data_IF_749490929582
#
_entry.id   IF_749490929582
#
_cell.length_a   1.000
_cell.length_b   1.000
_cell.length_c   1.000
_cell.angle_alpha   90.00
_cell.angle_beta   90.00
_cell.angle_gamma   90.00
#
_symmetry.space_group_name_H-M   'P 1'
#
loop_
_entity.id
_entity.type
_entity.pdbx_description
1 polymer ?
#
# COMPACT_ATOMS: atom_id res chain seq x y z
N UNK A 1 15.09 3.63 47.59
CA UNK A 1 15.69 1.89 46.43
C UNK A 1 15.84 2.09 45.38
N UNK A 2 16.52 2.45 44.42
CA UNK A 2 16.37 1.99 42.87
C UNK A 2 16.45 0.53 42.63
N UNK A 3 15.55 0.11 42.03
CA UNK A 3 15.53 -1.51 41.20
C UNK A 3 16.88 -1.00 40.22
N UNK A 4 18.27 -1.21 39.63
CA UNK A 4 18.86 -0.96 38.77
C UNK A 4 18.80 -1.94 37.50
N UNK A 5 18.27 -2.92 38.05
CA UNK A 5 17.90 -4.61 36.93
C UNK A 5 16.58 -5.29 37.13
N UNK A 6 15.96 -5.51 37.09
CA UNK A 6 14.64 -7.13 37.31
C UNK A 6 15.72 -8.05 36.02
N UNK A 7 15.98 -9.26 36.99
CA UNK A 7 16.72 -10.29 36.39
C UNK A 7 15.20 -11.53 36.02
N UNK A 8 15.59 -12.09 35.02
CA UNK A 8 14.81 -12.59 33.89
C UNK A 8 14.25 -13.71 34.93
N UNK A 9 14.45 -14.33 35.79
CA UNK A 9 14.46 -15.36 36.75
C UNK A 9 13.48 -14.68 38.01
N UNK A 10 13.30 -13.11 38.40
CA UNK A 10 12.27 -12.86 39.23
C UNK A 10 11.39 -12.54 38.75
N UNK A 11 10.88 -12.45 37.37
CA UNK A 11 9.50 -12.47 36.22
C UNK A 11 8.58 -13.49 36.21
N UNK A 12 7.42 -14.25 36.77
CA UNK A 12 6.87 -15.23 36.30
C UNK A 12 6.42 -14.45 34.86
N UNK A 13 7.28 -15.51 34.06
CA UNK A 13 6.25 -15.50 32.49
C UNK A 13 5.14 -15.75 32.20
N UNK A 14 4.01 -16.79 33.37
CA UNK A 14 2.70 -16.81 33.10
C UNK A 14 1.75 -15.39 33.36
N UNK A 15 2.37 -14.47 34.11
CA UNK A 15 1.88 -13.43 34.17
C UNK A 15 1.77 -11.90 33.78
N UNK A 16 0.75 -11.05 33.61
CA UNK A 16 0.46 -10.00 32.85
C UNK A 16 1.14 -8.80 33.92
N UNK A 17 2.63 -8.36 33.11
CA UNK A 17 2.70 -7.20 33.51
C UNK A 17 2.65 -5.91 32.94
N UNK A 18 2.02 -4.96 33.63
CA UNK A 18 1.74 -4.21 33.02
C UNK A 18 2.50 -2.66 33.50
N UNK A 19 3.15 -2.12 32.12
CA UNK A 19 4.45 -1.27 32.51
C UNK A 19 4.04 0.29 32.03
N UNK A 20 3.86 1.36 33.36
CA UNK A 20 3.42 2.42 33.02
C UNK A 20 4.48 3.81 33.04
N UNK A 21 5.62 3.34 32.43
CA UNK A 21 6.27 3.87 31.78
C UNK A 21 6.66 3.88 30.19
N UNK A 22 8.02 4.69 29.86
CA UNK A 22 8.35 4.21 28.60
C UNK A 22 9.45 2.73 28.18
N UNK A 23 8.69 2.12 27.69
CA UNK A 23 9.74 0.85 27.32
C UNK A 23 10.95 1.60 26.27
N UNK A 24 12.01 1.75 27.02
CA UNK A 24 13.10 1.59 25.98
C UNK A 24 13.35 0.82 24.95
N UNK A 25 13.08 -0.09 24.34
CA UNK A 25 13.31 -0.70 23.51
C UNK A 25 12.15 -0.98 22.41
N UNK A 26 12.67 -1.86 21.40
CA UNK A 26 12.21 -1.83 19.69
C UNK A 26 10.56 -2.47 19.79
N UNK A 27 9.93 -2.05 20.89
CA UNK A 27 8.45 -2.86 20.45
C UNK A 27 7.49 -2.14 19.44
N UNK A 28 8.20 -2.86 17.99
CA UNK A 28 7.51 -2.63 16.35
C UNK A 28 6.16 -3.32 16.27
N UNK A 29 5.20 -2.23 17.60
CA UNK A 29 3.52 -2.55 17.64
C UNK A 29 3.34 -2.04 15.66
N UNK A 30 4.00 -2.11 15.32
CA UNK A 30 3.23 -1.86 13.79
C UNK A 30 2.03 -2.50 13.46
N UNK A 31 1.16 -1.05 13.31
CA UNK A 31 -0.48 -1.69 12.87
C UNK A 31 -0.26 -1.53 11.42
N UNK A 32 -1.10 -2.57 11.01
CA UNK A 32 -1.07 -3.17 9.50
C UNK A 32 -2.48 -2.73 9.01
N UNK A 33 -2.48 -1.65 8.06
CA UNK A 33 -3.43 -1.61 7.14
C UNK A 33 -3.30 -2.67 5.64
N UNK A 34 -4.31 -3.15 5.12
CA UNK A 34 -3.80 -3.68 4.14
C UNK A 34 -4.59 -3.77 2.84
N UNK A 35 -4.41 -3.18 1.68
CA UNK A 35 -5.65 -2.95 0.74
C UNK A 35 -5.39 -4.06 -0.21
N UNK A 36 -6.32 -4.72 -1.47
CA UNK A 36 -6.36 -5.13 -2.85
C UNK A 36 -6.96 -4.66 -3.65
N UNK A 37 -7.20 -4.95 -4.78
CA UNK A 37 -7.85 -4.65 -5.87
C UNK A 37 -8.11 -6.33 -6.16
N UNK A 38 -9.05 -6.91 -6.38
CA UNK A 38 -9.72 -8.04 -6.29
C UNK A 38 -10.78 -8.29 -7.28
N UNK A 39 -10.69 -8.56 -8.48
CA UNK A 39 -11.63 -8.97 -9.30
C UNK A 39 -12.41 -10.92 -9.27
N UNK A 40 -13.14 -11.21 -10.20
CA UNK A 40 -13.81 -12.09 -10.31
C UNK A 40 -12.62 -12.39 -11.44
N UNK A 41 -13.31 -13.81 -11.41
CA UNK A 41 -12.35 -14.61 -12.73
C UNK A 41 -12.95 -14.14 -13.77
N UNK A 42 -12.24 -13.98 -14.84
CA UNK A 42 -12.16 -13.35 -16.35
C UNK A 42 -12.87 -11.68 -16.05
N UNK A 43 -12.11 -11.30 -15.31
CA UNK A 43 -12.32 -9.89 -15.12
C UNK A 43 -11.75 -8.92 -15.18
N UNK A 44 -11.13 -8.44 -15.97
CA UNK A 44 -9.26 -7.45 -15.64
C UNK A 44 -9.81 -6.14 -14.92
N UNK A 45 -8.52 -5.68 -15.15
CA UNK A 45 -8.35 -4.68 -13.94
C UNK A 45 -8.90 -3.37 -14.41
N UNK A 46 -9.01 -3.10 -15.68
CA UNK A 46 -9.32 -2.26 -16.11
C UNK A 46 -8.55 -1.09 -17.29
N UNK A 47 -8.91 -0.23 -17.62
CA UNK A 47 -8.44 0.41 -19.07
C UNK A 47 -7.77 1.69 -18.38
N UNK A 48 -6.76 2.15 -19.00
CA UNK A 48 -5.82 3.37 -18.33
C UNK A 48 -6.04 4.66 -19.66
N UNK A 49 -5.30 5.78 -19.21
CA UNK A 49 -5.06 6.63 -20.19
C UNK A 49 -3.60 7.39 -20.27
N UNK A 50 -3.08 7.14 -21.04
CA UNK A 50 -1.51 7.27 -21.74
C UNK A 50 -0.78 8.59 -21.08
N UNK A 51 0.22 8.41 -21.01
CA UNK A 51 1.02 9.89 -20.60
C UNK A 51 0.11 10.67 -19.75
N UNK A 52 -0.27 9.77 -18.59
CA UNK A 52 -1.21 10.02 -17.17
C UNK A 52 -1.14 8.96 -16.05
N UNK A 53 -1.35 9.79 -14.52
CA UNK A 53 -1.41 9.27 -13.76
C UNK A 53 -2.76 8.44 -13.55
N UNK A 54 -3.08 7.27 -13.52
CA UNK A 54 -4.31 6.40 -13.17
C UNK A 54 -4.19 6.33 -11.64
N UNK A 55 -5.31 6.38 -11.55
CA UNK A 55 -5.98 5.72 -9.90
C UNK A 55 -6.30 4.42 -9.86
N UNK A 56 -5.50 3.74 -9.09
CA UNK A 56 -5.53 2.48 -8.85
C UNK A 56 -6.61 2.03 -8.35
N UNK A 57 -7.66 0.85 -8.49
CA UNK A 57 -8.77 0.43 -7.36
C UNK A 57 -8.01 0.00 -6.90
N UNK A 58 -9.11 0.24 -5.15
CA UNK A 58 -8.81 -0.72 -4.06
C UNK A 58 -9.87 -0.86 -3.67
N UNK A 59 -10.44 -1.74 -3.69
CA UNK A 59 -12.11 -2.59 -3.55
C UNK A 59 -12.11 -3.80 -2.47
N UNK A 60 -11.11 -3.50 -1.63
CA UNK A 60 -10.97 -4.93 -0.65
C UNK A 60 -9.75 -4.79 0.45
N UNK A 61 -10.01 -4.67 1.82
CA UNK A 61 -9.66 -4.65 2.83
C UNK A 61 -9.58 -5.66 3.27
N UNK A 62 -7.84 -6.19 3.69
CA UNK A 62 -7.91 -7.77 3.82
C UNK A 62 -7.69 -7.33 5.67
N UNK A 63 -6.65 -6.22 6.15
CA UNK A 63 -7.45 -6.31 7.43
C UNK A 63 -6.79 -4.42 7.95
N UNK A 64 -7.54 -4.34 8.86
CA UNK A 64 -7.15 -2.12 9.36
C UNK A 64 -7.04 -2.60 10.56
N UNK A 65 -5.96 -2.29 11.05
CA UNK A 65 -5.56 -2.25 12.50
C UNK A 65 -4.79 -1.02 12.87
N UNK A 66 -5.12 0.04 11.86
CA UNK A 66 -5.06 1.57 11.97
C UNK A 66 -6.42 2.15 12.41
N UNK A 67 -6.34 2.62 13.65
CA UNK A 67 -7.45 3.02 13.79
C UNK A 67 -7.95 4.68 13.44
N UNK A 68 -8.66 4.84 12.73
CA UNK A 68 -9.08 6.49 12.17
C UNK A 68 -8.62 6.24 10.61
N UNK A 69 -8.15 4.58 10.09
CA UNK A 69 -7.86 4.77 8.78
C UNK A 69 -8.98 4.26 7.98
N UNK A 70 -9.03 4.97 6.71
CA UNK A 70 -10.47 4.26 6.00
C UNK A 70 -9.89 3.63 4.40
N UNK A 71 -10.58 3.28 3.52
CA UNK A 71 -10.54 3.30 2.31
C UNK A 71 -12.25 3.61 1.80
N UNK A 72 -12.12 5.01 0.48
CA UNK A 72 -13.72 5.00 0.58
C UNK A 72 -12.94 5.91 -1.11
N UNK A 73 -14.18 5.25 -2.33
CA UNK A 73 -13.65 5.24 -3.74
C UNK A 73 -11.96 5.46 -3.97
N UNK A 74 -11.66 4.06 -3.70
CA UNK A 74 -10.32 4.04 -4.02
C UNK A 74 -9.03 5.12 -2.78
N UNK A 75 -9.93 6.29 -2.42
CA UNK A 75 -9.23 6.82 -1.36
C UNK A 75 -8.72 6.36 -0.18
N UNK A 76 -7.26 6.71 0.00
CA UNK A 76 -7.24 5.78 1.41
C UNK A 76 -6.93 7.33 2.43
N UNK A 77 -7.48 7.03 3.73
CA UNK A 77 -7.40 8.41 4.77
C UNK A 77 -6.73 7.39 5.88
N UNK A 78 -5.31 8.56 6.17
CA UNK A 78 -4.40 8.09 7.12
C UNK A 78 -4.93 9.53 8.61
N UNK A 79 -4.81 8.54 9.78
CA UNK A 79 -4.76 9.53 10.76
C UNK A 79 -3.21 10.36 10.73
N UNK A 80 -2.61 11.19 11.78
CA UNK A 80 -0.99 11.84 11.74
C UNK A 80 -0.70 10.35 12.22
N UNK A 81 0.54 10.54 11.87
CA UNK A 81 1.64 9.13 12.17
C UNK A 81 2.91 9.24 11.16
N UNK A 82 3.62 8.26 11.47
CA UNK A 82 4.92 7.75 10.20
C UNK A 82 4.41 6.14 10.01
N UNK A 83 4.60 6.81 8.88
CA UNK A 83 4.02 5.07 8.11
C UNK A 83 5.09 4.23 6.97
N UNK A 84 5.34 3.36 7.05
CA UNK A 84 5.90 2.67 5.66
C UNK A 84 4.71 2.15 4.82
N UNK A 85 4.87 2.37 3.24
CA UNK A 85 4.17 1.65 2.47
C UNK A 85 4.75 0.81 2.05
N UNK A 86 4.30 -0.37 1.24
CA UNK A 86 4.99 -1.23 0.34
C UNK A 86 3.84 -1.96 -0.45
N UNK A 87 4.13 -1.95 -1.41
CA UNK A 87 3.29 -2.95 -2.25
C UNK A 87 3.39 -3.09 -4.41
N UNK A 88 2.41 -3.50 -5.28
CA UNK A 88 2.87 -3.39 -6.71
C UNK A 88 1.04 -3.46 -6.96
N UNK A 89 1.53 -3.12 -8.70
CA UNK A 89 0.44 -3.25 -9.17
C UNK A 89 0.41 -3.87 -10.60
N UNK A 90 -0.47 -5.05 -10.93
CA UNK A 90 -0.13 -4.96 -12.37
C UNK A 90 -0.18 -3.93 -13.62
N UNK A 91 0.36 -4.41 -14.81
CA UNK A 91 0.57 -3.19 -15.58
C UNK A 91 0.76 -4.45 -16.98
N UNK A 92 -0.16 -4.36 -18.01
CA UNK A 92 -0.17 -5.04 -18.92
C UNK A 92 0.17 -3.52 -20.26
N UNK A 93 1.10 -4.15 -21.28
CA UNK A 93 1.30 -3.32 -22.74
C UNK A 93 1.06 -1.46 -22.40
N UNK A 94 1.84 -1.30 -21.27
CA UNK A 94 1.87 0.49 -20.78
C UNK A 94 3.38 1.02 -21.00
N UNK A 95 4.15 0.62 -21.92
CA UNK A 95 5.58 1.08 -21.78
C UNK A 95 6.49 1.45 -20.79
N UNK A 96 6.66 2.46 -20.71
CA UNK A 96 7.21 2.96 -19.02
C UNK A 96 6.20 2.86 -18.30
N UNK A 97 6.46 3.03 -17.19
CA UNK A 97 5.31 3.03 -15.82
C UNK A 97 5.48 2.71 -15.09
N UNK A 98 5.41 3.44 -13.31
CA UNK A 98 5.56 3.36 -11.91
C UNK A 98 4.05 3.56 -11.47
N UNK A 99 4.89 3.20 -10.29
CA UNK A 99 3.75 3.55 -9.16
C UNK A 99 3.60 5.16 -8.18
N UNK A 100 2.92 5.61 -7.87
CA UNK A 100 3.74 7.19 -7.25
C UNK A 100 2.48 7.08 -5.99
N UNK A 101 2.91 7.55 -5.15
CA UNK A 101 1.69 8.01 -3.81
C UNK A 101 1.49 9.25 -3.36
N UNK A 102 0.16 9.79 -4.11
CA UNK A 102 0.10 11.13 -4.16
C UNK A 102 -0.86 11.22 -2.68
N UNK A 103 -0.48 12.43 -2.43
CA UNK A 103 -1.42 13.23 -0.99
C UNK A 103 -2.07 13.86 -1.92
N UNK A 104 -3.73 13.44 -2.20
CA UNK A 104 -4.50 14.48 -2.53
C UNK A 104 -4.92 15.66 -1.45
N UNK A 105 -4.83 15.61 -0.16
CA UNK A 105 -5.04 16.84 0.45
C UNK A 105 -4.04 17.97 -0.04
N UNK A 106 -2.88 17.26 -0.08
CA UNK A 106 -1.64 19.02 -0.12
C UNK A 106 -1.02 18.62 -1.68
N UNK A 107 -2.24 18.03 -2.96
CA UNK A 107 -1.74 17.83 -3.70
C UNK A 107 -0.59 17.64 -4.27
N UNK A 108 0.44 16.73 -3.79
CA UNK A 108 1.75 16.39 -4.19
C UNK A 108 1.80 14.98 -3.85
N UNK A 109 3.37 14.82 -4.69
CA UNK A 109 3.43 13.18 -4.70
C UNK A 109 4.38 13.13 -3.83
N UNK A 110 4.63 12.45 -2.93
CA UNK A 110 5.39 11.86 -1.83
C UNK A 110 6.54 10.81 -2.23
N UNK A 111 5.98 9.69 -2.46
CA UNK A 111 6.51 8.52 -3.17
C UNK A 111 6.81 8.32 -4.48
N UNK A 112 7.26 8.01 -5.41
CA UNK A 112 7.67 7.40 -6.40
C UNK A 112 8.60 6.06 -6.08
N UNK A 113 7.32 5.29 -7.09
CA UNK A 113 7.67 3.49 -7.35
C UNK A 113 9.23 3.69 -8.09
N UNK A 114 9.61 2.16 -8.64
CA UNK A 114 10.42 2.10 -9.28
C UNK A 114 9.85 2.37 -10.95
N UNK A 115 11.05 2.63 -11.68
CA UNK A 115 10.44 2.63 -13.32
C UNK A 115 10.05 0.84 -13.74
N UNK A 116 9.93 0.84 -14.28
CA UNK A 116 9.33 -0.72 -15.31
C UNK A 116 8.91 -0.37 -16.74
N UNK A 117 9.10 -1.59 -17.51
CA UNK A 117 8.37 -1.30 -18.97
C UNK A 117 7.52 -2.29 -19.36
N UNK A 118 6.60 -2.29 -19.53
CA UNK A 118 5.84 -3.79 -20.26
C UNK A 118 5.29 -2.88 -21.33
N UNK A 119 6.25 -3.58 -23.04
CA UNK A 119 6.21 -3.45 -24.20
C UNK A 119 4.87 -3.37 -24.38
N UNK A 120 4.21 -2.12 -25.01
CA UNK A 120 2.91 -1.96 -25.46
C UNK A 120 3.01 -2.84 -27.20
N UNK A 121 3.61 -2.66 -27.48
CA UNK A 121 3.62 -3.77 -28.98
C UNK A 121 3.39 -5.84 -28.84
N UNK A 122 3.89 -6.01 -27.43
CA UNK A 122 3.71 -7.40 -27.16
C UNK A 122 2.92 -7.81 -25.92
N UNK A 123 2.18 -8.95 -25.69
CA UNK A 123 1.65 -9.08 -24.59
C UNK A 123 2.54 -9.80 -23.25
N UNK A 124 2.87 -8.68 -23.19
CA UNK A 124 3.80 -8.32 -21.55
C UNK A 124 2.99 -7.79 -20.68
N UNK A 125 2.84 -8.27 -20.00
CA UNK A 125 2.43 -8.32 -18.06
C UNK A 125 3.57 -7.98 -16.87
N UNK A 126 4.14 -7.05 -16.39
CA UNK A 126 4.62 -7.03 -15.33
C UNK A 126 4.34 -6.61 -14.04
N UNK A 127 5.22 -5.90 -13.02
CA UNK A 127 4.52 -5.46 -11.86
C UNK A 127 4.87 -4.20 -11.56
N UNK A 128 4.88 -3.29 -10.98
CA UNK A 128 5.29 -2.05 -10.58
C UNK A 128 4.88 -2.13 -9.43
N UNK A 129 5.71 -1.69 -8.24
CA UNK A 129 6.30 -1.86 -6.79
C UNK A 129 6.75 -0.25 -6.70
N UNK A 130 6.38 -0.44 -5.27
CA UNK A 130 6.16 1.10 -4.48
C UNK A 130 6.64 0.84 -2.95
N UNK A 131 7.51 1.56 -2.73
CA UNK A 131 8.21 1.31 -1.16
C UNK A 131 8.36 2.51 -0.46
N UNK A 132 8.46 2.71 0.52
CA UNK A 132 8.84 4.22 1.49
C UNK A 132 8.47 4.30 2.68
N UNK A 133 9.02 5.50 3.46
CA UNK A 133 8.49 6.48 4.28
C UNK A 133 8.01 7.26 4.53
N UNK A 134 7.14 7.78 5.41
CA UNK A 134 6.31 9.41 5.19
C UNK A 134 6.05 9.44 7.03
N UNK A 135 6.25 11.06 7.06
CA UNK A 135 5.27 11.27 7.99
C UNK A 135 4.48 12.35 7.69
N UNK A 136 3.03 12.34 8.61
CA UNK A 136 2.27 12.94 8.59
C UNK A 136 1.99 13.36 9.55
N UNK A 137 1.52 14.92 9.90
CA UNK A 137 0.99 15.35 11.41
C UNK A 137 -0.07 15.88 11.16
N UNK A 138 -1.31 15.41 10.79
CA UNK A 138 -2.50 15.70 10.81
C UNK A 138 -2.96 14.38 9.55
N UNK A 139 -4.26 14.43 9.85
CA UNK A 139 -5.15 13.31 9.03
C UNK A 139 -4.80 13.50 7.18
N UNK A 140 -4.60 12.92 6.89
CA UNK A 140 -4.63 13.15 5.13
C UNK A 140 -5.21 11.76 4.16
N UNK A 141 -5.78 12.20 3.15
CA UNK A 141 -6.23 11.48 2.14
C UNK A 141 -5.04 10.90 1.15
N UNK A 142 -5.06 9.84 0.09
CA UNK A 142 -3.93 9.44 -0.45
C UNK A 142 -4.51 8.74 -1.41
N UNK A 143 -3.75 8.56 -2.49
CA UNK A 143 -4.54 7.73 -4.10
C UNK A 143 -3.03 7.06 -4.45
N UNK A 144 -3.22 5.78 -4.97
CA UNK A 144 -2.21 4.96 -5.73
C UNK A 144 -2.57 5.67 -6.90
N UNK A 145 -1.54 6.32 -7.07
CA UNK A 145 -1.63 6.61 -8.35
C UNK A 145 -0.28 5.83 -9.83
N UNK A 146 -0.91 5.36 -10.52
CA UNK A 146 -0.20 4.28 -11.71
C UNK A 146 0.08 5.70 -12.84
N UNK A 147 1.33 6.15 -13.15
CA UNK A 147 1.98 6.59 -14.71
C UNK A 147 1.89 5.37 -15.41
N UNK A 148 1.85 5.80 -16.61
CA UNK A 148 1.51 5.07 -17.66
C UNK A 148 2.18 5.83 -18.87
N UNK A 149 2.96 5.66 -19.96
CA UNK A 149 3.21 6.49 -20.78
C UNK A 149 2.44 6.01 -21.74
N UNK A 150 2.02 5.03 -22.55
CA UNK A 150 0.94 4.26 -23.55
C UNK A 150 -0.37 4.29 -23.02
N UNK A 151 -1.41 4.57 -23.66
CA UNK A 151 -2.62 4.12 -23.22
C UNK A 151 -2.77 2.75 -24.19
N UNK A 152 -4.04 2.09 -23.78
CA UNK A 152 -4.33 0.65 -23.90
C UNK A 152 -5.83 0.49 -23.83
N UNK A 153 -6.21 0.70 -25.11
CA UNK A 153 -7.73 0.95 -24.98
C UNK A 153 -8.79 -0.36 -24.08
N UNK A 154 -8.14 -1.21 -24.24
CA UNK A 154 -8.86 -2.77 -23.60
C UNK A 154 -9.09 -2.34 -22.26
N UNK A 155 -9.88 -3.25 -21.55
CA UNK A 155 -9.90 -3.27 -19.53
C UNK A 155 -8.70 -4.00 -19.20
N UNK A 156 -7.90 -4.45 -20.12
CA UNK A 156 -7.10 -5.12 -19.63
C UNK A 156 -5.47 -4.46 -19.09
N UNK A 157 -5.39 -3.19 -19.72
CA UNK A 157 -4.26 -2.15 -19.75
C UNK A 157 -3.43 -2.08 -17.73
N UNK A 158 -4.70 -2.43 -16.71
CA UNK A 158 -4.38 -2.01 -15.52
C UNK A 158 -4.21 -3.59 -15.19
N UNK A 159 -4.02 -4.72 -15.61
CA UNK A 159 -3.53 -6.26 -15.33
C UNK A 159 -4.53 -6.98 -16.04
N UNK A 160 -4.34 -7.91 -17.09
CA UNK A 160 -4.76 -8.96 -17.67
C UNK A 160 -5.44 -10.12 -16.72
N UNK A 161 -7.03 -10.57 -16.81
CA UNK A 161 -7.52 -11.44 -16.24
C UNK A 161 -6.78 -12.88 -16.02
N UNK A 162 -7.03 -13.30 -15.23
CA UNK A 162 -6.90 -14.74 -15.17
C UNK A 162 -8.39 -15.68 -15.39
N UNK A 163 -8.64 -16.90 -16.24
CA UNK A 163 -9.61 -17.41 -16.44
C UNK A 163 -9.75 -18.10 -15.42
N UNK A 164 -9.06 -18.53 -14.20
CA UNK A 164 -9.35 -19.79 -13.64
C UNK A 164 -9.39 -19.32 -12.10
N UNK A 165 -9.53 -18.23 -11.60
CA UNK A 165 -10.14 -17.95 -10.25
C UNK A 165 -10.12 -16.72 -9.81
N UNK A 166 -10.55 -15.92 -8.86
CA UNK A 166 -10.07 -14.53 -8.50
C UNK A 166 -8.52 -14.16 -8.83
N UNK A 167 -9.06 -12.83 -9.37
CA UNK A 167 -7.77 -11.85 -9.48
C UNK A 167 -7.26 -10.91 -9.09
N UNK A 168 -5.94 -10.82 -8.95
CA UNK A 168 -5.19 -10.12 -7.82
C UNK A 168 -4.83 -9.10 -8.46
N UNK A 169 -4.88 -7.87 -8.76
CA UNK A 169 -4.11 -6.56 -9.48
C UNK A 169 -3.52 -5.57 -9.00
N UNK A 170 -3.97 -5.48 -7.78
CA UNK A 170 -3.21 -4.27 -6.38
C UNK A 170 -2.69 -5.19 -4.99
N UNK A 171 -1.83 -4.93 -4.40
CA UNK A 171 -1.57 -5.47 -3.14
C UNK A 171 -0.85 -4.53 -3.11
N UNK A 172 -1.40 -3.69 -1.59
CA UNK A 172 -1.04 -2.41 -1.01
C UNK A 172 -0.69 -2.78 0.48
N UNK A 173 0.51 -2.51 1.17
CA UNK A 173 0.51 -2.66 2.67
C UNK A 173 1.18 -1.35 3.36
N UNK A 174 0.31 -1.14 4.03
CA UNK A 174 0.81 0.30 5.13
C UNK A 174 0.64 -0.29 5.95
N UNK A 175 1.99 0.22 6.82
CA UNK A 175 2.32 -0.14 8.31
C UNK A 175 2.74 1.48 8.78
N UNK A 176 1.70 1.81 10.10
CA UNK A 176 1.80 2.78 11.17
C UNK A 176 2.95 2.28 11.98
N UNK A 177 4.19 2.86 12.21
CA UNK A 177 5.08 2.79 13.00
C UNK A 177 5.18 3.83 14.38
N UNK A 178 4.73 4.71 14.24
CA UNK A 178 4.93 5.65 14.99
C UNK A 178 3.55 6.72 15.09
#
# INVERSE_FOLDING_TARGET
MSISKIQAESMNLADTYAFTGDISGTVYDAKLFHLQHIEASSVAAGSNSGNSNNQRTLNSTVVNQISGASVSSNDVTLPAGTYIIDGYANAFRLNRHFLRWYNSTDASYIINGQSMFADANNEVQNLATISGRFTISAQKTFALMHYTQSSHSQSNALGIESNVTTNHYVNLRIWKVA
#
